data_IF_146281379714
#
_entry.id   IF_146281379714
#
_cell.length_a   1.000
_cell.length_b   1.000
_cell.length_c   1.000
_cell.angle_alpha   90.00
_cell.angle_beta   90.00
_cell.angle_gamma   90.00
#
_symmetry.space_group_name_H-M   'P 1'
#
loop_
_entity.id
_entity.type
_entity.pdbx_description
1 polymer ?
#
# COMPACT_ATOMS: atom_id res chain seq x y z
N UNK A 1 13.25 -18.56 5.34
CA UNK A 1 11.90 -17.89 5.05
C UNK A 1 11.04 -18.06 3.82
N UNK A 2 9.78 -18.21 3.76
CA UNK A 2 9.34 -18.16 2.47
C UNK A 2 8.99 -16.90 2.10
N UNK A 3 8.56 -16.09 2.57
CA UNK A 3 8.23 -14.89 2.75
C UNK A 3 8.05 -14.05 4.25
N UNK A 4 7.45 -12.43 3.91
CA UNK A 4 7.27 -11.68 5.04
C UNK A 4 5.78 -11.15 4.52
N UNK A 5 5.40 -11.05 6.06
CA UNK A 5 4.30 -10.38 5.97
C UNK A 5 3.89 -9.22 7.09
N UNK A 6 4.12 -8.15 6.26
CA UNK A 6 4.08 -6.62 6.68
C UNK A 6 2.82 -6.27 7.41
N UNK A 7 2.24 -6.56 8.54
CA UNK A 7 0.60 -5.81 8.70
C UNK A 7 0.58 -4.60 9.65
N UNK A 8 0.24 -3.79 8.39
CA UNK A 8 0.13 -2.30 9.13
C UNK A 8 -1.52 -2.00 8.65
N UNK A 9 -2.54 -2.90 8.96
CA UNK A 9 -3.86 -3.16 9.11
C UNK A 9 -3.75 -1.81 10.79
N UNK A 10 -4.90 -1.24 10.88
CA UNK A 10 -5.14 -0.14 11.82
C UNK A 10 -3.80 0.51 12.43
N UNK A 11 -2.71 0.59 11.55
CA UNK A 11 -1.11 1.26 12.26
C UNK A 11 -1.93 3.18 11.59
N UNK A 12 -1.99 3.58 12.39
CA UNK A 12 -2.24 5.51 12.14
C UNK A 12 -1.32 5.98 11.39
N UNK A 13 -0.16 5.52 10.92
CA UNK A 13 1.05 5.83 10.58
C UNK A 13 1.74 6.44 11.85
N UNK A 14 2.97 7.28 11.82
CA UNK A 14 3.83 8.02 12.50
C UNK A 14 4.79 9.18 12.13
N UNK A 15 6.15 8.89 12.08
CA UNK A 15 6.66 9.85 11.76
C UNK A 15 7.15 9.29 10.32
N UNK A 16 7.58 10.50 9.37
CA UNK A 16 7.60 10.47 7.95
C UNK A 16 8.95 9.80 8.14
N UNK A 17 9.94 10.23 8.42
CA UNK A 17 11.65 9.95 8.34
C UNK A 17 11.87 8.15 8.42
N UNK A 18 10.71 7.75 9.71
CA UNK A 18 10.39 6.42 9.90
C UNK A 18 10.35 5.44 9.32
N UNK A 19 8.96 6.06 8.16
CA UNK A 19 8.11 5.58 7.25
C UNK A 19 9.82 5.05 6.07
N UNK A 20 10.29 6.58 5.89
CA UNK A 20 11.22 6.18 4.75
C UNK A 20 12.24 5.24 4.81
N UNK A 21 12.54 5.07 6.65
CA UNK A 21 13.48 4.19 6.81
C UNK A 21 13.06 2.37 6.77
N UNK A 22 11.73 2.17 7.02
CA UNK A 22 10.97 0.92 6.79
C UNK A 22 11.20 0.64 5.56
N UNK A 23 10.91 1.23 4.58
CA UNK A 23 10.28 1.08 3.02
C UNK A 23 12.02 0.99 2.05
N UNK A 24 13.10 1.96 2.93
CA UNK A 24 14.16 1.35 2.36
C UNK A 24 15.29 0.31 2.86
N UNK A 25 14.77 -0.14 3.81
CA UNK A 25 14.50 -1.51 4.56
C UNK A 25 14.62 -2.21 3.50
N UNK A 26 13.19 -2.19 2.56
CA UNK A 26 13.02 -3.26 1.50
C UNK A 26 13.08 -3.18 0.35
N UNK A 27 14.37 -1.88 -0.15
CA UNK A 27 13.78 -0.91 -1.13
C UNK A 27 15.43 -1.05 -1.52
N UNK A 28 15.95 -1.50 -3.00
CA UNK A 28 17.10 -1.22 -3.70
C UNK A 28 17.53 0.60 -4.06
N UNK A 29 16.46 0.75 -4.39
CA UNK A 29 16.75 2.12 -5.50
C UNK A 29 15.22 2.87 -5.16
N UNK A 30 15.32 3.68 -5.98
CA UNK A 30 14.22 4.85 -6.48
C UNK A 30 13.54 4.97 -5.38
N UNK A 31 12.25 6.26 -5.81
CA UNK A 31 11.76 6.89 -5.22
C UNK A 31 10.70 6.11 -3.90
N UNK A 32 10.81 6.52 -2.65
CA UNK A 32 9.63 5.83 -1.41
C UNK A 32 8.72 6.83 -1.84
N UNK A 33 9.11 8.55 -1.97
CA UNK A 33 7.73 9.32 -1.85
C UNK A 33 8.34 10.70 -1.66
N UNK A 34 7.53 11.55 -2.45
CA UNK A 34 7.67 12.80 -2.39
C UNK A 34 6.97 13.54 -1.71
N UNK A 35 6.92 14.73 -1.14
CA UNK A 35 5.82 16.19 -1.37
C UNK A 35 5.60 17.08 -1.66
N UNK A 36 4.82 17.39 -1.43
CA UNK A 36 4.73 18.88 -3.10
C UNK A 36 3.43 19.87 -1.64
N UNK A 37 4.28 21.18 -2.13
CA UNK A 37 3.44 22.03 -1.38
C UNK A 37 3.43 23.38 -2.10
N UNK A 38 2.85 24.58 -1.71
CA UNK A 38 2.44 25.82 -1.80
C UNK A 38 4.03 26.35 -1.82
N UNK A 39 4.84 26.03 -1.28
CA UNK A 39 6.79 26.84 -0.53
C UNK A 39 7.42 25.80 -1.25
N UNK A 40 8.81 26.29 -1.50
CA UNK A 40 9.45 25.47 -2.69
C UNK A 40 9.99 24.59 -1.19
N UNK A 41 10.54 24.60 -0.15
CA UNK A 41 10.54 23.85 0.70
C UNK A 41 10.14 22.88 1.40
N UNK A 42 8.59 22.88 1.34
CA UNK A 42 7.98 21.41 1.36
C UNK A 42 7.83 20.77 0.27
N UNK A 43 8.70 20.94 -1.33
CA UNK A 43 8.51 20.10 -2.05
C UNK A 43 10.10 19.21 -1.75
N UNK A 44 9.59 18.03 -1.33
CA UNK A 44 10.81 17.04 -1.05
C UNK A 44 10.68 15.40 -1.52
N UNK A 45 11.98 15.23 -1.60
CA UNK A 45 11.79 14.01 -2.57
C UNK A 45 12.96 12.93 -1.52
N UNK A 46 12.15 11.73 -1.51
CA UNK A 46 12.59 10.55 -0.80
C UNK A 46 13.04 9.49 -0.68
N UNK A 47 14.31 9.33 -1.72
CA UNK A 47 14.73 7.61 -2.28
C UNK A 47 15.32 7.02 -1.42
N UNK A 48 15.06 5.47 -1.76
CA UNK A 48 15.93 4.45 -1.20
C UNK A 48 17.09 5.01 -1.24
N UNK A 49 18.13 4.42 -0.61
CA UNK A 49 19.72 4.05 -0.30
C UNK A 49 19.83 3.23 -0.80
N UNK A 50 21.10 2.91 -1.76
CA UNK A 50 21.84 1.60 -2.32
C UNK A 50 21.74 0.45 -1.37
N UNK A 51 21.47 -0.63 -1.71
CA UNK A 51 21.32 -1.73 -1.06
C UNK A 51 19.91 -2.08 0.12
N UNK A 52 19.42 -2.97 -0.89
CA UNK A 52 18.26 -3.95 0.16
C UNK A 52 18.73 -4.87 0.79
N UNK A 53 18.64 -4.70 1.83
CA UNK A 53 18.74 -5.76 3.36
C UNK A 53 18.01 -6.97 3.58
N UNK A 54 17.20 -7.12 2.43
CA UNK A 54 16.24 -8.11 2.40
C UNK A 54 15.72 -8.25 1.11
N UNK A 55 16.73 -8.93 0.57
CA UNK A 55 16.23 -9.31 -0.89
C UNK A 55 16.08 -10.74 -1.01
N UNK A 56 15.47 -10.87 -2.15
CA UNK A 56 14.61 -12.11 -2.63
C UNK A 56 13.65 -12.91 -1.93
N UNK A 57 13.29 -12.10 -0.68
CA UNK A 57 11.68 -12.60 -0.10
C UNK A 57 10.83 -11.83 -0.46
N UNK A 58 9.53 -12.79 -0.75
CA UNK A 58 8.63 -12.47 -0.80
C UNK A 58 8.34 -11.69 0.19
N UNK A 59 7.16 -10.24 -0.43
CA UNK A 59 6.53 -9.63 0.70
C UNK A 59 5.31 -9.31 0.30
N UNK A 60 3.81 -9.59 1.70
CA UNK A 60 2.78 -9.18 1.40
C UNK A 60 3.05 -8.36 2.53
N UNK A 61 2.17 -6.63 2.17
CA UNK A 61 1.34 -5.94 3.02
C UNK A 61 -0.08 -5.96 3.05
N UNK A 62 -0.35 -6.17 4.69
CA UNK A 62 -1.70 -5.96 4.64
C UNK A 62 -2.20 -4.45 5.28
N UNK A 63 -3.41 -3.85 4.93
CA UNK A 63 -3.88 -2.91 5.00
C UNK A 63 -5.51 -2.65 5.18
N UNK A 64 -6.02 -1.86 6.01
CA UNK A 64 -7.39 -1.76 6.18
C UNK A 64 -8.05 -0.01 6.09
N UNK A 65 -9.01 0.14 6.17
CA UNK A 65 -9.21 1.71 6.40
C UNK A 65 -8.87 2.46 7.38
N UNK A 66 -8.13 1.99 8.39
CA UNK A 66 -7.24 2.50 9.69
C UNK A 66 -6.09 2.62 9.34
N UNK A 67 -5.36 2.13 8.76
CA UNK A 67 -4.03 2.20 7.74
C UNK A 67 -3.97 3.93 7.46
N UNK A 68 -3.08 4.44 7.44
CA UNK A 68 -3.16 5.75 7.48
C UNK A 68 -1.91 5.91 7.44
N UNK A 69 -1.05 7.95 6.69
CA UNK A 69 -0.21 8.02 6.68
C UNK A 69 1.14 7.77 6.62
N UNK A 70 1.75 7.85 7.61
CA UNK A 70 3.30 7.13 7.50
C UNK A 70 3.35 5.46 6.92
N UNK A 71 2.11 4.73 7.05
CA UNK A 71 2.03 3.61 7.07
C UNK A 71 1.26 3.31 5.68
N UNK A 72 0.56 4.21 5.09
CA UNK A 72 0.32 4.45 3.39
C UNK A 72 1.44 4.69 2.58
N UNK A 73 2.48 5.47 3.23
CA UNK A 73 3.52 5.58 2.30
C UNK A 73 4.20 3.87 2.30
N UNK A 74 4.92 3.80 3.61
CA UNK A 74 5.29 1.58 3.40
C UNK A 74 4.45 1.21 2.49
N UNK A 75 3.33 1.27 2.39
CA UNK A 75 2.55 0.43 1.83
C UNK A 75 2.47 0.76 0.16
N UNK A 76 2.88 2.81 -0.15
CA UNK A 76 2.32 2.95 -1.56
C UNK A 76 3.96 2.16 -1.95
N UNK A 77 5.37 3.13 -1.56
CA UNK A 77 6.28 3.00 -2.12
C UNK A 77 6.96 1.41 -2.25
N UNK A 78 6.50 0.30 -1.33
CA UNK A 78 6.65 -1.34 -1.71
C UNK A 78 5.74 -1.88 -2.86
N UNK A 79 4.55 -1.33 -2.93
CA UNK A 79 3.54 -1.86 -3.81
C UNK A 79 4.20 -0.91 -5.51
N UNK A 80 4.69 0.22 -4.98
CA UNK A 80 4.37 0.88 -6.63
C UNK A 80 6.20 0.60 -7.19
N UNK A 81 7.08 0.53 -6.11
CA UNK A 81 8.02 -0.37 -6.72
C UNK A 81 7.88 -1.66 -6.71
N UNK A 82 6.94 -2.14 -6.80
CA UNK A 82 6.53 -3.72 -7.20
C UNK A 82 7.64 -4.56 -6.98
N UNK A 83 7.86 -4.35 -5.22
CA UNK A 83 8.58 -5.06 -4.06
C UNK A 83 7.58 -6.26 -3.09
N UNK A 84 6.79 -5.70 -3.45
CA UNK A 84 5.00 -6.16 -1.98
C UNK A 84 4.00 -6.56 -2.79
N UNK A 85 2.98 -7.13 -2.99
CA UNK A 85 1.73 -7.40 -2.78
C UNK A 85 0.86 -6.41 -1.74
N UNK A 86 -0.06 -6.06 -2.14
CA UNK A 86 -0.94 -5.14 -1.30
C UNK A 86 -2.42 -6.20 -0.75
N UNK A 87 -2.64 -6.40 0.07
CA UNK A 87 -4.21 -7.20 0.54
C UNK A 87 -4.83 -6.68 1.98
N UNK A 88 -6.11 -6.34 1.63
CA UNK A 88 -6.85 -6.07 2.42
C UNK A 88 -7.88 -5.38 2.11
N UNK A 89 -8.37 -4.25 2.89
CA UNK A 89 -9.45 -2.70 2.39
C UNK A 89 -8.50 -1.62 2.00
N UNK A 90 -9.31 -0.76 1.26
CA UNK A 90 -8.60 0.41 0.76
C UNK A 90 -8.38 1.19 2.40
N UNK A 91 -6.87 1.71 1.92
CA UNK A 91 -6.39 2.65 3.86
C UNK A 91 -7.25 4.12 3.95
N UNK A 92 -6.80 4.63 4.80
CA UNK A 92 -7.33 6.02 5.04
C UNK A 92 -7.55 7.09 4.20
N UNK A 93 -6.75 7.39 3.54
CA UNK A 93 -6.11 8.62 2.39
C UNK A 93 -5.47 9.55 3.06
N UNK A 94 -4.78 9.02 4.80
CA UNK A 94 -4.25 10.57 5.20
C UNK A 94 -3.18 11.37 4.13
N UNK A 95 -3.01 11.76 3.53
CA UNK A 95 -1.72 12.15 2.48
C UNK A 95 -1.39 13.54 2.41
N UNK A 96 -1.69 14.19 4.01
CA UNK A 96 -1.25 15.45 3.95
C UNK A 96 -0.11 15.57 4.81
N UNK A 97 0.89 16.70 4.70
CA UNK A 97 2.03 16.68 6.01
C UNK A 97 1.52 18.05 6.40
N UNK A 98 1.37 17.91 7.96
CA UNK A 98 1.38 19.31 8.75
C UNK A 98 2.33 19.65 9.78
N UNK A 99 2.63 21.06 9.56
CA UNK A 99 3.50 21.50 10.77
C UNK A 99 2.73 22.02 11.92
N UNK A 100 3.05 22.24 13.36
CA UNK A 100 2.74 22.66 14.08
C UNK A 100 3.57 24.01 14.71
N UNK A 101 2.66 25.40 14.74
CA UNK A 101 3.50 26.12 14.71
C UNK A 101 3.23 26.82 16.63
N UNK A 102 4.09 26.80 17.13
CA UNK A 102 3.46 27.44 18.54
C UNK A 102 3.34 28.61 18.74
N UNK A 103 1.79 29.43 19.56
CA UNK A 103 2.01 30.77 19.61
C UNK A 103 2.37 31.45 20.82
N UNK A 104 2.71 32.41 20.94
CA UNK A 104 3.14 33.39 21.74
C UNK A 104 2.01 33.25 23.55
N UNK A 105 0.29 33.07 23.02
CA UNK A 105 0.01 32.78 23.59
C UNK A 105 -0.54 31.39 24.81
N UNK A 106 0.53 30.36 24.07
CA UNK A 106 0.41 29.18 24.46
C UNK A 106 -0.08 28.32 23.57
N UNK A 107 -1.20 28.84 22.82
CA UNK A 107 -1.76 28.31 21.70
C UNK A 107 -0.60 27.38 20.66
N UNK A 108 -1.26 26.56 19.78
CA UNK A 108 -0.84 25.84 18.48
C UNK A 108 -1.59 26.00 17.60
N UNK A 109 -1.25 26.12 16.16
CA UNK A 109 -1.53 26.48 14.80
C UNK A 109 -1.39 25.17 13.74
N UNK A 110 -1.64 24.43 13.43
CA UNK A 110 -1.69 23.32 12.75
C UNK A 110 -2.12 24.01 11.20
N UNK A 111 -1.09 24.16 10.87
CA UNK A 111 -0.98 24.08 9.04
C UNK A 111 -0.74 22.81 8.67
N UNK A 112 -1.25 22.79 6.92
CA UNK A 112 -1.01 21.65 5.89
C UNK A 112 0.25 22.42 5.01
N UNK A 113 1.30 21.73 5.38
CA UNK A 113 2.50 22.33 4.50
C UNK A 113 2.88 21.06 3.18
N UNK A 114 2.07 20.22 3.18
CA UNK A 114 2.25 19.77 1.91
C UNK A 114 1.63 18.38 1.76
N UNK A 115 1.43 18.31 0.16
CA UNK A 115 0.34 16.64 -0.26
C UNK A 115 1.54 15.42 -0.13
N UNK A 116 1.69 14.48 0.25
CA UNK A 116 2.09 13.19 0.05
C UNK A 116 1.89 12.47 -1.67
N UNK A 117 2.69 12.46 -2.15
CA UNK A 117 2.66 11.99 -3.58
C UNK A 117 3.50 10.71 -3.86
N UNK A 118 2.86 9.73 -3.97
CA UNK A 118 3.33 8.14 -3.79
C UNK A 118 4.07 7.92 -5.34
N UNK A 119 5.16 7.00 -5.46
CA UNK A 119 6.28 7.02 -6.35
C UNK A 119 5.47 6.95 -7.98
N UNK A 120 3.96 6.16 -8.12
CA UNK A 120 3.68 6.28 -9.04
C UNK A 120 2.79 7.51 -9.63
N UNK A 121 2.97 8.22 -8.95
CA UNK A 121 2.81 10.08 -9.01
C UNK A 121 1.31 10.78 -8.54
N UNK A 122 0.57 9.48 -8.28
CA UNK A 122 -0.90 10.29 -7.07
C UNK A 122 -0.56 10.75 -5.91
N UNK A 123 -1.70 11.89 -5.48
CA UNK A 123 -1.44 12.03 -4.58
C UNK A 123 -3.01 10.90 -3.41
N UNK A 124 -1.32 11.15 -2.31
CA UNK A 124 -2.55 10.08 -1.01
C UNK A 124 -3.38 10.46 -0.54
N UNK A 125 -3.68 11.71 -0.06
CA UNK A 125 -4.93 12.80 0.21
C UNK A 125 -6.37 11.90 -0.56
N UNK A 126 -7.23 11.60 0.55
CA UNK A 126 -8.30 10.77 0.13
C UNK A 126 -8.46 10.01 -0.81
N UNK A 127 -7.66 9.53 -1.39
CA UNK A 127 -7.78 8.07 -2.35
C UNK A 127 -6.91 6.84 -1.40
N UNK A 128 -5.86 7.46 -0.77
CA UNK A 128 -5.71 6.09 0.03
C UNK A 128 -4.41 5.05 -0.77
N UNK A 129 -4.21 4.55 -0.24
CA UNK A 129 -3.69 2.62 -0.86
C UNK A 129 -5.09 1.85 -1.04
N UNK A 130 -5.03 1.48 -2.50
CA UNK A 130 -6.14 0.55 -2.66
C UNK A 130 -5.16 -0.70 -2.86
N UNK A 131 -5.58 -2.15 -2.36
CA UNK A 131 -4.26 -2.92 -2.61
C UNK A 131 -5.05 -3.68 -3.51
N UNK A 132 -3.84 -4.37 -3.92
CA UNK A 132 -3.67 -5.20 -5.42
C UNK A 132 -5.24 -6.52 -5.37
N UNK A 133 -5.06 -7.39 -3.92
CA UNK A 133 -6.10 -7.94 -3.12
C UNK A 133 -7.17 -7.55 -2.31
N UNK A 134 -8.42 -7.00 -2.69
CA UNK A 134 -9.23 -6.29 -2.45
C UNK A 134 -9.95 -7.79 -1.21
N UNK A 135 -10.25 -7.26 -0.35
CA UNK A 135 -11.11 -8.15 0.67
C UNK A 135 -12.14 -7.71 1.12
N UNK A 136 -12.52 -6.61 0.77
CA UNK A 136 -13.57 -5.57 1.37
C UNK A 136 -14.85 -5.53 0.35
N UNK A 137 -14.59 -6.33 -0.83
CA UNK A 137 -15.56 -6.08 -1.96
C UNK A 137 -16.93 -6.37 -1.81
N UNK A 138 -17.40 -5.62 -2.10
CA UNK A 138 -18.87 -6.14 -1.82
C UNK A 138 -19.66 -7.43 -2.43
N UNK A 139 -19.01 -7.82 -3.82
CA UNK A 139 -19.40 -8.88 -4.75
C UNK A 139 -18.99 -9.98 -4.14
N UNK A 140 -18.71 -10.27 -3.07
CA UNK A 140 -18.95 -11.32 -2.54
C UNK A 140 -17.51 -12.44 -3.15
N UNK A 141 -16.21 -11.78 -3.77
CA UNK A 141 -15.40 -12.45 -4.54
C UNK A 141 -14.29 -13.16 -3.05
N UNK A 142 -14.71 -12.46 -2.15
CA UNK A 142 -14.07 -12.93 -0.79
C UNK A 142 -14.26 -14.78 -0.21
N UNK A 143 -15.44 -15.20 -0.65
CA UNK A 143 -15.52 -16.37 -0.26
C UNK A 143 -15.13 -17.26 -1.38
N UNK A 144 -15.47 -17.29 -2.23
CA UNK A 144 -15.03 -17.86 -3.69
C UNK A 144 -12.98 -18.04 -3.29
N UNK A 145 -12.77 -16.83 -3.13
CA UNK A 145 -11.45 -17.02 -3.03
C UNK A 145 -10.73 -17.88 -2.22
N UNK A 146 -11.67 -17.75 -0.59
CA UNK A 146 -10.89 -18.69 0.38
C UNK A 146 -11.19 -19.79 -0.10
N UNK A 147 -12.93 -20.36 -0.65
CA UNK A 147 -12.83 -21.70 -0.99
C UNK A 147 -11.92 -22.20 -1.92
N UNK A 148 -11.66 -21.25 -2.73
CA UNK A 148 -10.23 -21.52 -3.89
C UNK A 148 -8.92 -21.92 -3.09
N UNK A 149 -8.71 -21.07 -1.95
CA UNK A 149 -7.60 -21.33 -1.25
C UNK A 149 -7.43 -22.76 -0.40
N UNK A 150 -8.56 -22.93 0.05
CA UNK A 150 -8.48 -23.84 1.37
C UNK A 150 -8.76 -25.61 0.25
N UNK A 151 -8.72 -24.87 -1.19
CA UNK A 151 -8.62 -26.49 -2.19
C UNK A 151 -10.15 -27.30 -2.31
N UNK A 152 -11.42 -26.42 -1.82
CA UNK A 152 -12.58 -26.33 -2.00
C UNK A 152 -13.13 -26.12 -3.77
N UNK A 153 -12.53 -25.30 -4.14
CA UNK A 153 -12.90 -25.42 -5.73
C UNK A 153 -11.32 -25.05 -6.30
N UNK A 154 -11.47 -26.17 -7.50
CA UNK A 154 -10.38 -25.94 -8.14
C UNK A 154 -10.03 -24.17 -9.26
N UNK A 155 -8.95 -24.17 -8.95
CA UNK A 155 -8.59 -23.17 -9.65
C UNK A 155 -8.33 -21.73 -8.60
N UNK A 156 -7.94 -21.80 -8.11
CA UNK A 156 -7.41 -20.94 -6.40
C UNK A 156 -6.71 -19.40 -7.66
N UNK A 157 -5.90 -19.86 -8.19
CA UNK A 157 -5.01 -19.19 -9.03
C UNK A 157 -5.77 -18.20 -10.26
N UNK A 158 -6.75 -18.72 -11.05
CA UNK A 158 -7.89 -17.99 -11.69
C UNK A 158 -8.61 -16.86 -10.85
N UNK A 159 -8.99 -17.48 -9.44
CA UNK A 159 -10.15 -16.18 -8.74
C UNK A 159 -9.06 -15.76 -8.46
N UNK A 160 -7.89 -15.54 -7.59
CA UNK A 160 -6.89 -14.67 -6.84
C UNK A 160 -6.48 -13.32 -8.34
N UNK A 161 -6.62 -13.96 -9.71
CA UNK A 161 -5.84 -13.26 -10.86
C UNK A 161 -7.00 -12.29 -11.27
N UNK A 162 -8.46 -12.68 -11.08
CA UNK A 162 -9.59 -12.03 -11.42
C UNK A 162 -9.67 -11.20 -10.20
N UNK A 163 -9.33 -11.55 -8.92
CA UNK A 163 -9.52 -10.56 -8.13
C UNK A 163 -8.40 -9.61 -7.66
N UNK A 164 -7.54 -9.39 -8.47
CA UNK A 164 -6.34 -8.46 -8.85
C UNK A 164 -7.20 -7.52 -9.53
N UNK A 165 -7.26 -6.29 -8.45
CA UNK A 165 -7.10 -4.86 -9.38
C UNK A 165 -6.33 -4.17 -10.25
N UNK A 166 -6.58 -4.01 -11.56
CA UNK A 166 -5.51 -3.95 -12.28
C UNK A 166 -5.24 -2.12 -11.97
N UNK A 167 -3.54 -2.06 -12.32
CA UNK A 167 -3.20 -0.76 -11.54
C UNK A 167 -3.51 -0.02 -12.83
N UNK A 168 -4.05 -0.11 -14.23
CA UNK A 168 -4.35 0.95 -15.25
C UNK A 168 -6.13 1.55 -14.31
N UNK A 169 -6.89 0.36 -14.30
CA UNK A 169 -8.04 0.72 -13.10
C UNK A 169 -7.72 1.91 -12.36
N UNK A 170 -6.88 1.28 -11.16
CA UNK A 170 -6.80 2.17 -10.50
C UNK A 170 -5.98 3.74 -10.54
N UNK A 171 -4.99 3.87 -11.31
CA UNK A 171 -4.70 5.13 -11.79
C UNK A 171 -5.46 6.11 -12.99
N UNK A 172 -6.43 5.38 -13.84
CA UNK A 172 -7.28 5.83 -14.62
C UNK A 172 -8.72 6.45 -13.77
N UNK A 173 -9.19 5.58 -12.97
CA UNK A 173 -10.07 6.10 -11.78
C UNK A 173 -9.68 5.72 -10.63
N UNK A 174 -9.19 6.05 -9.73
CA UNK A 174 -8.94 5.71 -8.21
C UNK A 174 -10.50 5.63 -7.33
N UNK A 175 -11.58 7.05 -7.68
CA UNK A 175 -13.12 6.87 -6.86
C UNK A 175 -13.33 5.44 -7.41
N UNK A 176 -13.47 4.95 -8.68
CA UNK A 176 -14.34 4.07 -8.90
C UNK A 176 -13.38 2.48 -8.39
N UNK A 177 -12.48 2.40 -8.57
CA UNK A 177 -11.12 1.42 -7.79
C UNK A 177 -11.40 1.23 -6.81
N UNK A 178 -12.05 2.63 -5.63
CA UNK A 178 -11.88 2.73 -3.90
C UNK A 178 -13.43 2.04 -4.02
N UNK A 179 -14.31 2.41 -4.60
CA UNK A 179 -15.53 1.73 -4.55
C UNK A 179 -15.89 0.77 -4.54
N UNK A 180 -15.05 -0.07 -5.65
CA UNK A 180 -15.00 -1.26 -5.72
C UNK A 180 -14.46 -2.05 -4.57
N UNK A 181 -13.45 -1.24 -3.95
CA UNK A 181 -12.49 -1.51 -3.08
C UNK A 181 -12.95 -0.93 -1.51
N UNK A 182 -13.83 -0.51 -0.47
CA UNK A 182 -14.39 0.29 0.37
C UNK A 182 -13.27 0.30 1.20
N UNK A 183 -13.34 1.21 2.14
CA UNK A 183 -12.02 1.03 3.34
C UNK A 183 -12.94 0.36 4.79
N UNK A 184 -12.67 -0.48 4.86
CA UNK A 184 -13.21 -1.76 5.78
C UNK A 184 -12.10 -1.36 7.21
N UNK A 185 -12.63 -1.48 8.28
CA UNK A 185 -12.23 -1.08 9.42
C UNK A 185 -11.87 -2.56 10.46
N UNK A 186 -12.17 -3.35 10.04
CA UNK A 186 -12.19 -4.52 10.09
C UNK A 186 -10.83 -5.40 10.04
N UNK A 187 -10.46 -6.00 10.91
CA UNK A 187 -9.15 -6.75 10.74
C UNK A 187 -9.62 -8.30 10.25
N UNK A 188 -9.25 -9.00 9.36
CA UNK A 188 -10.08 -9.89 8.78
C UNK A 188 -8.30 -11.22 8.74
N UNK A 189 -8.96 -12.24 9.20
CA UNK A 189 -8.33 -13.24 9.17
C UNK A 189 -8.09 -13.71 8.13
N UNK A 190 -8.73 -13.61 7.11
CA UNK A 190 -8.53 -14.16 5.22
C UNK A 190 -7.32 -13.53 4.67
N UNK A 191 -7.37 -11.62 5.25
CA UNK A 191 -5.82 -11.20 4.83
C UNK A 191 -4.77 -11.99 5.07
N UNK A 192 -4.68 -12.75 5.98
CA UNK A 192 -3.36 -13.17 6.62
C UNK A 192 -3.75 -14.84 5.69
N UNK A 193 -4.16 -15.57 5.79
CA UNK A 193 -4.71 -16.65 4.69
C UNK A 193 -4.24 -16.45 3.44
N UNK A 194 -4.73 -15.63 2.88
CA UNK A 194 -4.32 -14.75 1.65
C UNK A 194 -3.17 -14.86 1.18
N UNK A 195 -2.34 -13.91 2.42
CA UNK A 195 -0.87 -13.66 1.85
C UNK A 195 -0.28 -15.05 2.10
N UNK A 196 -0.74 -15.87 3.23
CA UNK A 196 0.40 -16.84 3.45
C UNK A 196 0.03 -17.89 2.37
N UNK A 197 -0.98 -18.05 1.87
CA UNK A 197 -1.20 -19.22 0.47
C UNK A 197 -0.42 -17.89 -0.96
N UNK A 198 -0.20 -16.92 -0.59
CA UNK A 198 0.74 -16.22 -1.55
C UNK A 198 2.25 -16.73 -1.44
N UNK A 199 2.56 -16.22 -0.58
CA UNK A 199 3.61 -16.74 -0.25
C UNK A 199 4.42 -18.40 -0.09
N UNK A 200 3.54 -19.02 -0.02
CA UNK A 200 3.90 -20.57 -0.68
C UNK A 200 3.80 -21.17 -1.88
N UNK A 201 2.93 -19.96 -2.66
CA UNK A 201 3.15 -20.52 -4.28
C UNK A 201 3.71 -19.40 -5.05
N UNK A 202 4.75 -19.56 -5.03
CA UNK A 202 6.17 -18.76 -5.89
C UNK A 202 5.27 -18.12 -7.14
N UNK A 203 5.00 -18.82 -8.01
CA UNK A 203 4.53 -18.36 -9.71
C UNK A 203 3.45 -17.60 -9.48
N UNK A 204 2.17 -17.85 -8.60
CA UNK A 204 1.04 -16.82 -8.36
C UNK A 204 1.72 -15.93 -8.12
N UNK A 205 2.26 -16.12 -6.39
CA UNK A 205 3.13 -14.33 -5.98
C UNK A 205 3.29 -13.61 -7.05
N UNK A 206 4.13 -14.22 -7.98
CA UNK A 206 5.24 -13.31 -9.28
C UNK A 206 4.39 -12.58 -10.26
N UNK A 207 2.90 -13.31 -10.51
CA UNK A 207 2.05 -13.23 -11.50
C UNK A 207 1.43 -12.27 -10.66
N UNK A 208 0.69 -11.89 -9.41
CA UNK A 208 0.43 -10.91 -8.71
C UNK A 208 0.80 -9.83 -8.38
N UNK A 209 2.29 -9.62 -8.44
CA UNK A 209 3.10 -8.38 -8.07
C UNK A 209 3.28 -8.00 -9.46
N UNK A 210 2.89 -8.64 -11.12
CA UNK A 210 3.27 -8.35 -11.86
C UNK A 210 2.07 -7.51 -12.30
N UNK A 211 1.16 -8.01 -12.25
CA UNK A 211 -0.35 -7.68 -12.66
C UNK A 211 -1.03 -6.04 -11.66
N UNK A 212 -0.57 -6.80 -10.12
CA UNK A 212 -1.46 -5.68 -8.85
C UNK A 212 0.23 -4.45 -8.41
N UNK A 213 1.12 -4.99 -8.74
CA UNK A 213 2.63 -4.00 -8.20
C UNK A 213 3.11 -3.34 -9.46
N UNK A 214 3.73 -2.37 -9.25
CA UNK A 214 3.86 -1.49 -10.51
C UNK A 214 6.01 -1.91 -10.53
N UNK A 215 6.31 -2.42 -11.65
CA UNK A 215 7.41 -1.69 -11.89
C UNK A 215 7.47 -0.02 -12.47
N UNK A 216 7.83 0.63 -11.76
CA UNK A 216 7.93 2.23 -12.85
C UNK A 216 9.03 2.16 -13.64
N UNK A 217 8.44 2.11 -14.67
CA UNK A 217 9.68 2.15 -15.78
C UNK A 217 10.12 3.79 -15.72
N UNK A 218 11.50 4.04 -15.09
CA UNK A 218 11.99 5.01 -14.98
C UNK A 218 12.34 5.05 -16.45
N UNK A 219 11.78 6.47 -16.60
CA UNK A 219 12.57 7.18 -17.50
C UNK A 219 13.16 8.20 -16.98
#
# INVERSE_FOLDING_TARGET
LNGIVLDLRSNPGGLLDQAVAVADFFLNDGRIISTKGRHQRSNQIFNASWGERVTDIPIAVLVNGRSASASEIVAAALRDRGRAIVIGASSFGKGSVQTIIRLPNGGELTLTWAHMIAPAGFNLQSHGIIPAICTSSPDNELADMMAAIRGDLPAAGTILNAALASRSAIRSNPDLARERCPPARAERTEDQEIAKYLLEHKSLYTRALRDGGAAIAER
#
